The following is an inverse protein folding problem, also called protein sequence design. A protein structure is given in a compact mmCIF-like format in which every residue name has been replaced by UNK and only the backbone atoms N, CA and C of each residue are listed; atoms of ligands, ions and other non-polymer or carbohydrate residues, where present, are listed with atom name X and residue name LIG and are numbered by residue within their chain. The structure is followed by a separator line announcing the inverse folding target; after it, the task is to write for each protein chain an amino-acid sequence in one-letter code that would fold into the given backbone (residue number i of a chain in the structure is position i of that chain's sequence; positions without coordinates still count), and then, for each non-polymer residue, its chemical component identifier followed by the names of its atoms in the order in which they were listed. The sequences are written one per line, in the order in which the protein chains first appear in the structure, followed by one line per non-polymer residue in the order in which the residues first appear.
data_IF_615755676056
#
_entry.id   IF_615755676056
#
_cell.length_a   1.000
_cell.length_b   1.000
_cell.length_c   1.000
_cell.angle_alpha   90.00
_cell.angle_beta   90.00
_cell.angle_gamma   90.00
#
_symmetry.space_group_name_H-M   'P 1'
#
loop_
_entity.id
_entity.type
_entity.pdbx_description
1 polymer ?
#
# COMPACT_ATOMS: atom_id res chain seq x y z
N UNK A 1 -16.00 21.83 -15.17
CA UNK A 1 -16.35 20.75 -15.16
C UNK A 1 -16.97 19.84 -14.63
N UNK A 2 -17.29 18.47 -15.25
CA UNK A 2 -18.02 17.54 -14.78
C UNK A 2 -17.31 16.41 -14.32
N UNK A 3 -17.35 16.44 -12.96
CA UNK A 3 -16.14 15.49 -12.47
C UNK A 3 -16.66 13.86 -12.49
N UNK A 4 -17.96 13.29 -11.95
CA UNK A 4 -18.81 12.49 -11.88
C UNK A 4 -18.64 11.81 -14.06
N UNK A 5 -18.71 12.76 -14.66
CA UNK A 5 -17.87 12.40 -15.79
C UNK A 5 -16.80 11.98 -16.22
N UNK A 6 -15.60 12.47 -15.76
CA UNK A 6 -14.52 12.21 -15.89
C UNK A 6 -14.08 11.13 -14.73
N UNK A 7 -14.94 10.60 -13.79
CA UNK A 7 -14.51 9.27 -13.14
C UNK A 7 -15.19 8.54 -13.28
N UNK A 8 -16.36 8.37 -13.95
CA UNK A 8 -16.64 7.18 -15.20
C UNK A 8 -16.33 6.64 -16.01
N UNK A 9 -15.74 7.63 -16.58
CA UNK A 9 -14.64 7.40 -17.92
C UNK A 9 -12.85 7.00 -17.72
N UNK A 10 -12.68 6.95 -16.29
CA UNK A 10 -11.59 6.13 -15.79
C UNK A 10 -11.93 4.78 -15.20
N UNK A 11 -13.37 4.99 -14.73
CA UNK A 11 -13.47 3.01 -14.25
C UNK A 11 -13.36 2.22 -15.17
N UNK A 12 -12.69 1.03 -14.83
CA UNK A 12 -12.45 -0.02 -15.48
C UNK A 12 -12.53 -1.38 -14.66
N UNK A 13 -12.82 -2.62 -15.42
CA UNK A 13 -12.62 -3.55 -14.95
C UNK A 13 -10.51 -4.02 -14.33
N UNK A 14 -10.60 -4.96 -13.10
CA UNK A 14 -9.48 -5.56 -13.06
C UNK A 14 -8.72 -5.71 -14.03
N UNK A 15 -9.73 -6.48 -15.06
CA UNK A 15 -8.85 -7.18 -16.08
C UNK A 15 -8.09 -6.38 -17.01
N UNK A 16 -8.79 -5.15 -17.73
CA UNK A 16 -8.44 -3.96 -17.96
C UNK A 16 -7.45 -3.44 -17.25
N UNK A 17 -7.35 -2.94 -16.23
CA UNK A 17 -6.20 -2.49 -15.51
C UNK A 17 -5.31 -2.93 -15.80
N UNK A 18 -5.05 -4.40 -15.36
CA UNK A 18 -4.34 -5.47 -15.59
C UNK A 18 -3.17 -5.10 -16.54
N UNK A 19 -4.32 -5.17 -17.97
CA UNK A 19 -3.36 -5.24 -19.36
C UNK A 19 -2.40 -3.71 -19.34
N UNK A 20 -2.09 -3.20 -18.43
CA UNK A 20 -1.84 -2.01 -18.28
C UNK A 20 -0.38 -2.18 -18.23
N UNK A 21 0.47 -3.15 -17.53
CA UNK A 21 1.17 -3.97 -16.83
C UNK A 21 1.91 -4.72 -18.05
N UNK A 22 3.20 -4.25 -18.38
CA UNK A 22 4.31 -4.51 -19.21
C UNK A 22 5.55 -5.45 -18.39
N UNK A 23 6.27 -6.10 -19.26
CA UNK A 23 7.78 -6.76 -18.97
C UNK A 23 8.13 -5.67 -18.57
N UNK A 24 9.10 -5.96 -17.30
CA UNK A 24 10.08 -4.94 -17.29
C UNK A 24 9.77 -3.63 -16.54
N UNK A 25 8.57 -3.63 -15.81
CA UNK A 25 8.14 -2.37 -15.39
C UNK A 25 8.05 -2.73 -13.98
N UNK A 26 8.34 -1.38 -12.96
CA UNK A 26 7.97 -1.44 -11.96
C UNK A 26 6.81 -0.75 -11.34
N UNK A 27 6.37 -1.44 -10.60
CA UNK A 27 4.98 -1.17 -10.23
C UNK A 27 5.35 -0.82 -8.45
N UNK A 28 4.88 0.86 -7.47
CA UNK A 28 4.89 1.02 -6.69
C UNK A 28 3.59 0.97 -5.69
N UNK A 29 3.38 0.52 -4.80
CA UNK A 29 2.00 0.78 -4.00
C UNK A 29 1.78 1.16 -2.79
N UNK A 30 0.71 1.42 -2.37
CA UNK A 30 0.32 1.81 -1.19
C UNK A 30 0.44 1.05 0.19
N UNK A 31 0.46 0.66 1.50
CA UNK A 31 0.72 -0.25 2.27
C UNK A 31 0.03 -0.69 3.14
N UNK A 32 0.07 -1.25 4.20
CA UNK A 32 -1.12 -1.83 5.84
C UNK A 32 -2.17 -1.68 4.92
N UNK A 33 -3.14 -0.58 5.34
CA UNK A 33 -4.70 -1.18 5.19
C UNK A 33 -5.02 -0.52 3.78
N UNK A 34 -4.20 0.48 3.25
CA UNK A 34 -4.76 1.00 1.37
C UNK A 34 -3.68 0.14 0.90
N UNK A 35 -3.34 -1.36 1.38
CA UNK A 35 -2.50 -1.68 -0.25
C UNK A 35 -3.83 -2.45 -1.15
N UNK A 36 -3.67 -1.94 -2.11
CA UNK A 36 -4.52 -2.57 -3.43
C UNK A 36 -4.81 -3.91 -3.41
N UNK A 37 -5.40 -4.48 -2.47
CA UNK A 37 -6.00 -6.17 -2.06
C UNK A 37 -6.48 -6.76 -3.60
N UNK A 38 -7.06 -5.40 -4.35
CA UNK A 38 -7.73 -6.37 -5.21
C UNK A 38 -7.00 -6.40 -6.61
N UNK A 39 -6.18 -5.52 -6.89
CA UNK A 39 -4.77 -5.52 -7.95
C UNK A 39 -4.01 -6.81 -7.81
N UNK A 40 -3.52 -6.52 -6.09
CA UNK A 40 -2.42 -7.14 -5.76
C UNK A 40 -2.80 -8.70 -6.12
N UNK A 41 -3.90 -9.47 -5.78
CA UNK A 41 -4.71 -10.51 -5.76
C UNK A 41 -4.46 -10.78 -7.11
N UNK A 42 -4.42 -10.13 -7.94
CA UNK A 42 -5.39 -11.08 -9.41
C UNK A 42 -3.66 -10.53 -10.36
N UNK A 43 -2.76 -9.78 -9.78
CA UNK A 43 -1.19 -9.91 -10.75
C UNK A 43 -0.77 -11.32 -11.19
N UNK A 44 -0.65 -12.50 -9.97
CA UNK A 44 -0.20 -13.65 -10.71
C UNK A 44 -1.18 -14.31 -12.17
N UNK A 45 -2.37 -13.97 -12.47
CA UNK A 45 -3.21 -14.45 -13.43
C UNK A 45 -2.11 -13.49 -14.91
N UNK A 46 -1.64 -12.89 -14.59
CA UNK A 46 -1.05 -12.28 -16.29
C UNK A 46 0.63 -12.51 -16.24
N UNK A 47 0.93 -13.85 -15.60
CA UNK A 47 2.29 -14.50 -15.54
C UNK A 47 2.41 -15.00 -17.05
N UNK A 48 1.37 -15.11 -17.88
CA UNK A 48 1.76 -16.01 -19.66
C UNK A 48 2.12 -14.71 -20.51
N UNK A 49 1.84 -13.48 -19.96
CA UNK A 49 2.22 -12.55 -20.51
C UNK A 49 3.43 -11.13 -20.18
N UNK A 50 3.52 -11.14 -18.79
CA UNK A 50 4.73 -10.63 -18.39
C UNK A 50 6.05 -11.50 -17.93
N UNK A 51 7.25 -10.62 -17.95
CA UNK A 51 8.24 -11.23 -17.31
C UNK A 51 9.32 -9.78 -16.55
N UNK A 52 9.48 -10.34 -15.57
CA UNK A 52 10.28 -9.15 -14.63
C UNK A 52 9.91 -7.96 -14.09
N UNK A 53 8.63 -8.33 -13.99
CA UNK A 53 7.77 -6.86 -12.99
C UNK A 53 8.19 -6.94 -11.60
N UNK A 54 8.73 -5.59 -11.41
CA UNK A 54 9.19 -5.31 -10.20
C UNK A 54 7.79 -4.94 -9.52
N UNK A 55 7.75 -5.12 -8.14
CA UNK A 55 6.55 -4.66 -7.32
C UNK A 55 7.23 -4.50 -6.40
N UNK A 56 7.30 -3.41 -5.57
CA UNK A 56 7.96 -2.34 -4.54
C UNK A 56 7.19 -1.89 -3.87
N UNK A 57 7.34 -2.41 -2.52
CA UNK A 57 6.27 -2.45 -1.37
C UNK A 57 6.86 -2.39 0.06
N UNK A 58 6.11 -2.05 1.03
CA UNK A 58 6.36 -2.72 2.72
C UNK A 58 5.65 -2.30 2.86
N UNK A 59 5.27 -3.52 4.30
CA UNK A 59 4.12 -3.83 5.20
C UNK A 59 2.92 -4.03 4.73
N UNK A 60 3.05 -5.21 3.32
CA UNK A 60 2.32 -5.40 3.19
C UNK A 60 1.50 -6.62 3.87
N UNK A 61 0.04 -6.99 4.47
CA UNK A 61 -0.90 -7.37 5.06
C UNK A 61 -1.23 -8.40 4.72
N UNK A 62 -1.00 -8.98 3.43
CA UNK A 62 -1.96 -10.36 2.93
C UNK A 62 -0.72 -11.21 2.52
N UNK A 63 -0.95 -12.34 1.93
CA UNK A 63 -0.09 -13.02 1.42
C UNK A 63 -0.86 -13.19 -0.10
N UNK A 64 -0.26 -12.83 -0.86
CA UNK A 64 -0.36 -12.99 -2.79
C UNK A 64 0.37 -14.02 -4.02
N UNK A 65 -0.02 -14.90 -4.07
CA UNK A 65 -0.19 -15.63 -5.44
C UNK A 65 1.46 -15.20 -5.74
N UNK A 66 1.08 -14.05 -6.47
CA UNK A 66 2.24 -13.28 -7.30
C UNK A 66 3.77 -13.60 -6.35
N UNK A 67 4.03 -13.33 -4.93
CA UNK A 67 5.03 -13.59 -4.36
C UNK A 67 5.36 -15.31 -3.78
N UNK A 68 3.66 -15.30 -3.09
CA UNK A 68 3.84 -16.37 -2.67
C UNK A 68 4.12 -17.59 -3.65
N UNK A 69 3.66 -18.22 -4.83
CA UNK A 69 4.06 -19.42 -5.62
C UNK A 69 5.40 -19.42 -6.50
N UNK A 70 6.28 -20.39 -6.04
CA UNK A 70 7.42 -20.44 -6.89
C UNK A 70 6.93 -20.37 -8.60
N UNK A 71 6.18 -20.22 -8.86
CA UNK A 71 6.00 -20.49 -10.47
C UNK A 71 6.11 -18.95 -11.07
N UNK A 72 6.07 -17.88 -10.33
CA UNK A 72 6.23 -16.33 -10.05
C UNK A 72 7.68 -15.95 -10.55
N UNK A 73 8.35 -16.76 -10.41
CA UNK A 73 10.19 -16.74 -10.55
C UNK A 73 10.15 -16.22 -12.51
N UNK A 74 11.07 -15.14 -12.12
CA UNK A 74 11.06 -14.67 -13.90
C UNK A 74 9.62 -13.68 -14.32
N UNK A 75 8.70 -13.93 -13.55
CA UNK A 75 7.32 -12.99 -14.11
C UNK A 75 7.45 -11.97 -13.30
N UNK A 76 7.45 -12.43 -11.55
CA UNK A 76 7.54 -11.08 -10.63
C UNK A 76 8.38 -10.99 -9.47
N UNK A 77 8.67 -10.17 -8.73
CA UNK A 77 9.62 -10.14 -7.58
C UNK A 77 8.96 -9.07 -7.00
N UNK A 78 9.02 -9.40 -5.64
CA UNK A 78 8.27 -8.63 -4.43
C UNK A 78 9.80 -7.82 -3.78
N UNK A 79 9.86 -6.38 -4.33
CA UNK A 79 11.02 -5.81 -3.95
C UNK A 79 10.41 -4.94 -2.64
N UNK A 80 10.96 -5.79 -1.54
CA UNK A 80 9.71 -5.23 -0.37
C UNK A 80 11.39 -4.30 0.95
N UNK A 81 10.95 -3.43 0.57
CA UNK A 81 11.76 -2.60 2.00
C UNK A 81 11.47 -2.79 3.59
N UNK A 82 10.11 -3.19 3.92
CA UNK A 82 10.47 -3.87 5.16
C UNK A 82 9.13 -5.36 4.71
N UNK A 83 9.91 -6.83 5.53
CA UNK A 83 9.25 -7.53 5.74
C UNK A 83 8.52 -7.91 6.17
N UNK A 84 7.05 -8.44 6.30
CA UNK A 84 5.79 -9.03 7.03
C UNK A 84 5.91 -10.29 6.93
N UNK A 85 4.73 -10.69 7.44
CA UNK A 85 4.68 -12.43 7.72
C UNK A 85 4.83 -12.91 5.94
N UNK A 86 4.02 -12.63 5.13
CA UNK A 86 4.13 -13.12 3.79
C UNK A 86 5.36 -12.58 3.27
N UNK A 87 6.18 -12.10 3.34
CA UNK A 87 7.47 -11.64 2.70
C UNK A 87 8.47 -12.49 3.13
N UNK A 88 8.56 -12.62 4.78
CA UNK A 88 9.43 -13.48 5.27
C UNK A 88 9.04 -15.18 4.52
N UNK A 89 7.91 -15.59 4.35
CA UNK A 89 7.59 -17.09 4.34
C UNK A 89 7.89 -17.21 2.93
N UNK A 90 7.77 -16.54 2.29
CA UNK A 90 8.42 -16.52 0.84
C UNK A 90 9.67 -16.14 0.17
N UNK A 91 10.37 -15.57 1.52
CA UNK A 91 12.14 -15.31 1.12
C UNK A 91 12.49 -16.56 0.17
N UNK A 92 12.17 -17.77 0.34
CA UNK A 92 13.46 -18.79 0.18
C UNK A 92 12.79 -19.35 -1.15
N UNK A 93 11.69 -18.66 -1.62
CA UNK A 93 11.30 -19.29 -3.04
C UNK A 93 11.92 -18.38 -4.03
N UNK A 94 12.54 -17.78 -3.76
CA UNK A 94 13.60 -16.68 -4.74
C UNK A 94 12.29 -15.82 -5.31
N UNK A 95 11.30 -15.47 -5.26
CA UNK A 95 10.01 -14.72 -5.81
C UNK A 95 10.47 -13.26 -4.66
N UNK A 96 10.79 -13.43 -3.70
CA UNK A 96 11.23 -12.34 -2.74
C UNK A 96 12.30 -11.32 -2.58
N UNK A 97 12.85 -10.02 -2.65
CA UNK A 97 14.21 -9.73 -2.34
C UNK A 97 13.59 -8.55 -1.64
N UNK A 98 14.89 -8.04 -0.57
CA UNK A 98 14.35 -6.99 0.44
C UNK A 98 15.60 -6.07 -0.17
N UNK A 99 15.10 -4.79 0.11
CA UNK A 99 15.74 -3.70 -0.35
C UNK A 99 15.84 -2.67 0.94
N UNK A 100 17.16 -2.50 1.72
CA UNK A 100 17.51 -1.94 2.94
C UNK A 100 17.34 -0.19 2.67
N UNK A 101 16.24 -0.09 3.05
CA UNK A 101 15.84 2.03 2.86
C UNK A 101 15.26 2.48 4.44
N UNK A 102 15.90 3.14 4.91
CA UNK A 102 15.11 4.43 5.19
C UNK A 102 13.50 5.01 5.14
N UNK A 103 12.49 4.67 5.93
CA UNK A 103 11.43 4.97 5.79
C UNK A 103 11.27 6.61 5.53
N UNK A 104 11.64 7.86 6.13
CA UNK A 104 11.90 8.55 5.70
C UNK A 104 12.61 9.32 4.09
N UNK A 105 13.48 8.32 3.83
CA UNK A 105 13.93 8.39 2.53
C UNK A 105 13.67 7.70 0.94
N UNK A 106 12.01 6.40 1.39
CA UNK A 106 12.59 5.44 0.58
C UNK A 106 11.76 6.02 -0.90
N UNK A 107 10.97 7.02 -0.83
CA UNK A 107 10.50 7.31 -1.96
C UNK A 107 11.90 7.98 -2.63
N UNK A 108 12.45 8.85 -2.12
CA UNK A 108 13.66 9.43 -2.76
C UNK A 108 14.91 8.86 -3.07
N UNK A 109 15.09 7.59 -2.85
CA UNK A 109 16.53 6.58 -2.65
C UNK A 109 15.66 6.08 -3.59
N UNK A 110 14.86 5.24 -3.30
CA UNK A 110 14.30 4.56 -4.58
C UNK A 110 14.37 4.76 -6.18
N UNK A 111 13.48 6.18 -6.03
CA UNK A 111 13.13 6.67 -7.20
C UNK A 111 14.68 7.51 -8.19
N UNK A 112 15.30 7.59 -7.08
CA UNK A 112 16.84 7.88 -7.12
C UNK A 112 17.52 6.61 -8.57
N UNK A 113 17.41 5.55 -8.04
CA UNK A 113 17.62 4.42 -9.01
C UNK A 113 17.02 4.32 -9.56
N UNK A 114 15.44 3.99 -9.56
CA UNK A 114 14.33 3.21 -10.60
C UNK A 114 13.27 4.17 -9.87
N UNK A 115 12.87 5.34 -11.31
CA UNK A 115 10.77 5.72 -11.11
C UNK A 115 9.99 4.72 -11.43
N UNK A 116 8.98 4.38 -10.39
CA UNK A 116 7.83 3.25 -11.06
C UNK A 116 7.28 3.82 -12.11
N UNK A 117 6.97 3.22 -12.38
CA UNK A 117 5.96 2.81 -14.22
C UNK A 117 4.85 3.04 -13.61
N UNK A 118 4.54 1.84 -12.13
CA UNK A 118 2.68 2.12 -12.13
C UNK A 118 2.83 2.51 -10.41
N UNK A 119 2.16 3.56 -9.83
CA UNK A 119 1.06 3.56 -8.91
C UNK A 119 0.05 3.09 -8.77
N UNK A 120 -0.04 1.95 -7.30
CA UNK A 120 -1.15 1.48 -6.84
C UNK A 120 -1.46 1.52 -5.63
N UNK A 121 -3.10 2.19 -5.67
CA UNK A 121 -3.58 3.03 -4.03
C UNK A 121 -4.40 2.57 -3.53
N UNK A 122 -4.98 2.44 -2.81
CA UNK A 122 -6.76 2.48 -2.56
C UNK A 122 -6.97 3.98 -1.92
N UNK A 123 -8.35 4.12 -2.13
CA UNK A 123 -8.81 5.40 -1.86
C UNK A 123 -10.08 5.59 -1.15
N UNK A 124 -10.63 6.34 -0.45
CA UNK A 124 -11.96 6.49 -0.02
C UNK A 124 -12.64 7.15 -1.59
N UNK A 125 -14.16 7.63 -1.53
CA UNK A 125 -15.24 7.99 -2.70
C UNK A 125 -14.80 9.55 -2.95
N UNK A 126 -14.77 9.86 -4.10
CA UNK A 126 -14.85 11.14 -4.64
C UNK A 126 -15.84 12.59 -4.36
N UNK A 127 -15.48 13.07 -3.98
CA UNK A 127 -16.23 14.35 -3.47
C UNK A 127 -16.72 15.64 -4.64
N UNK A 128 -17.60 16.15 -4.53
CA UNK A 128 -18.05 16.82 -5.28
C UNK A 128 -17.14 18.49 -6.22
N UNK A 129 -15.86 18.28 -5.37
CA UNK A 129 -14.73 18.70 -6.04
C UNK A 129 -13.54 18.49 -6.83
N UNK A 130 -13.96 16.63 -6.90
CA UNK A 130 -13.52 16.18 -7.92
C UNK A 130 -12.18 15.53 -6.87
N UNK A 131 -12.31 15.61 -5.54
CA UNK A 131 -11.05 14.87 -4.37
C UNK A 131 -11.36 13.59 -3.98
N UNK A 132 -10.29 12.86 -4.06
CA UNK A 132 -10.47 11.17 -3.53
C UNK A 132 -9.16 11.49 -2.70
N UNK A 133 -10.02 10.85 -1.28
CA UNK A 133 -8.86 10.44 -0.18
C UNK A 133 -8.46 8.94 -0.40
N UNK A 134 -6.98 9.30 -0.16
CA UNK A 134 -5.94 8.19 0.25
C UNK A 134 -6.08 7.00 1.78
N UNK A 135 -7.31 7.46 2.07
CA UNK A 135 -7.87 7.44 3.74
C UNK A 135 -6.38 7.51 4.71
N UNK A 136 -6.56 5.95 4.99
CA UNK A 136 -5.38 5.85 6.26
C UNK A 136 -4.16 6.33 5.80
N UNK A 137 -3.43 6.08 4.56
CA UNK A 137 -2.35 6.09 4.19
C UNK A 137 -1.38 7.29 3.56
N UNK A 138 -0.57 7.80 4.02
CA UNK A 138 0.13 9.50 3.49
C UNK A 138 1.44 9.16 3.68
N UNK A 139 2.22 7.67 3.55
CA UNK A 139 4.09 7.45 4.17
C UNK A 139 4.13 7.86 3.21
N UNK A 140 3.87 7.28 1.89
CA UNK A 140 4.68 7.97 0.64
C UNK A 140 3.89 7.54 -1.22
N UNK A 141 2.88 8.48 -0.74
CA UNK A 141 1.77 7.76 -2.10
C UNK A 141 2.11 9.07 -2.88
N UNK A 142 1.94 10.20 -2.16
CA UNK A 142 2.12 11.37 -2.35
C UNK A 142 2.96 11.46 -3.46
N UNK A 143 4.30 11.15 -3.14
CA UNK A 143 5.38 11.16 -3.84
C UNK A 143 5.62 10.56 -4.90
N UNK A 144 4.72 9.11 -4.87
CA UNK A 144 4.78 7.92 -5.83
C UNK A 144 3.70 8.06 -7.26
N UNK A 145 2.62 8.95 -6.72
CA UNK A 145 1.53 9.46 -7.58
C UNK A 145 2.21 10.43 -8.46
N UNK A 146 2.75 11.73 -7.83
CA UNK A 146 3.90 12.20 -8.43
C UNK A 146 4.99 12.02 -9.90
N UNK A 147 5.39 10.92 -8.82
CA UNK A 147 6.31 10.16 -9.97
C UNK A 147 6.25 8.79 -10.98
N UNK A 148 5.24 8.46 -10.63
CA UNK A 148 4.73 6.98 -11.45
C UNK A 148 3.97 7.90 -13.02
N UNK A 149 4.22 7.14 -13.98
CA UNK A 149 3.97 7.43 -15.41
C UNK A 149 2.36 7.27 -15.68
N UNK A 150 1.81 6.38 -14.54
CA UNK A 150 0.62 5.99 -14.70
C UNK A 150 -0.20 5.60 -12.95
N UNK A 151 -1.23 6.21 -12.97
CA UNK A 151 -2.29 6.30 -11.73
C UNK A 151 -3.36 5.31 -11.43
N UNK A 152 -3.21 3.92 -10.90
CA UNK A 152 -4.47 3.30 -10.88
C UNK A 152 -4.79 3.05 -9.12
N UNK A 153 -6.43 3.38 -8.62
CA UNK A 153 -6.69 3.61 -7.58
C UNK A 153 -7.86 2.93 -7.36
N UNK A 154 -7.96 2.30 -6.27
CA UNK A 154 -8.97 1.08 -5.92
C UNK A 154 -10.13 2.00 -4.96
N UNK A 155 -10.97 2.05 -5.64
CA UNK A 155 -12.25 2.85 -4.64
C UNK A 155 -12.88 2.43 -3.97
N UNK A 156 -12.73 2.18 -2.36
CA UNK A 156 -14.20 1.55 -1.38
C UNK A 156 -15.01 2.33 -1.05
N UNK A 157 -15.86 2.34 -1.23
CA UNK A 157 -17.23 3.21 -0.04
C UNK A 157 -17.27 3.12 1.45
N UNK A 158 -16.35 2.09 2.01
CA UNK A 158 -16.10 1.58 3.19
C UNK A 158 -14.70 2.07 3.73
N UNK A 159 -14.05 3.00 2.90
CA UNK A 159 -12.30 3.45 3.20
C UNK A 159 -12.86 5.52 3.73
N UNK A 160 -12.51 5.19 5.20
CA UNK A 160 -12.67 6.81 5.09
C UNK A 160 -12.15 7.77 4.68
N UNK A 161 -12.68 8.96 4.39
CA UNK A 161 -12.40 10.15 4.40
C UNK A 161 -11.30 10.65 4.92
N UNK A 162 -9.94 10.93 5.22
CA UNK A 162 -8.86 11.58 6.08
C UNK A 162 -8.56 13.16 5.58
N UNK A 163 -8.15 13.78 6.56
CA UNK A 163 -7.68 15.18 6.76
C UNK A 163 -6.14 14.90 6.30
N UNK A 164 -5.40 15.85 5.82
CA UNK A 164 -4.13 16.06 5.81
C UNK A 164 -3.76 15.99 3.96
N UNK A 165 -2.52 15.82 3.99
CA UNK A 165 -2.10 15.17 2.65
C UNK A 165 -2.57 14.17 1.65
N UNK A 166 -3.49 13.81 2.39
CA UNK A 166 -4.08 12.30 1.31
C UNK A 166 -5.28 12.41 0.78
N UNK A 167 -5.33 13.93 -0.31
CA UNK A 167 -6.19 14.02 -1.44
C UNK A 167 -5.41 14.13 -2.11
N UNK A 168 -6.07 13.39 -3.40
CA UNK A 168 -5.70 13.39 -4.97
C UNK A 168 -7.01 13.80 -5.82
N UNK A 169 -7.20 14.83 -6.67
CA UNK A 169 -7.65 15.27 -7.61
C UNK A 169 -8.09 13.93 -8.66
N UNK A 170 -8.80 13.44 -9.22
CA UNK A 170 -9.22 12.93 -10.58
C UNK A 170 -8.60 13.19 -11.67
N UNK A 171 -8.12 14.26 -12.02
CA UNK A 171 -7.24 14.45 -12.70
C UNK A 171 -5.89 13.77 -12.78
N UNK A 172 -5.34 13.36 -12.09
CA UNK A 172 -4.05 12.65 -11.45
C UNK A 172 -4.05 11.23 -11.48
N UNK A 173 -5.42 10.89 -11.67
CA UNK A 173 -5.44 9.27 -11.45
C UNK A 173 -5.70 8.86 -12.96
N UNK A 174 -5.21 7.85 -13.50
CA UNK A 174 -5.49 7.29 -15.24
C UNK A 174 -6.67 6.85 -15.08
N UNK A 175 -6.89 5.46 -14.08
CA UNK A 175 -7.50 4.59 -13.89
C UNK A 175 -8.29 4.12 -12.55
N UNK A 176 -9.50 3.54 -12.32
CA UNK A 176 -10.51 3.75 -11.06
C UNK A 176 -11.00 2.68 -11.45
N UNK A 177 -10.52 1.05 -9.90
CA UNK A 177 -11.49 0.08 -10.09
C UNK A 177 -12.20 -0.10 -8.53
N UNK A 178 -13.26 -0.18 -8.73
CA UNK A 178 -14.32 -0.12 -7.72
C UNK A 178 -14.88 -1.15 -7.18
N UNK A 179 -14.24 -1.49 -5.98
CA UNK A 179 -14.23 -2.37 -5.31
C UNK A 179 -14.97 -1.95 -3.43
N UNK A 180 -15.79 -3.01 -3.18
CA UNK A 180 -16.93 -3.15 -2.03
C UNK A 180 -16.04 -3.80 -0.60
N UNK A 181 -14.65 -3.83 -0.78
CA UNK A 181 -13.27 -4.19 0.14
C UNK A 181 -13.39 -3.36 1.19
N UNK A 182 -13.75 -4.05 2.70
CA UNK A 182 -13.49 -3.47 4.25
C UNK A 182 -12.24 -3.02 4.37
N UNK A 183 -11.60 -2.25 5.07
CA UNK A 183 -10.42 -1.75 6.01
C UNK A 183 -10.18 -2.93 6.66
N UNK A 184 -9.04 -3.26 6.72
CA UNK A 184 -8.53 -4.75 7.36
C UNK A 184 -8.48 -3.72 9.03
N UNK A 185 -9.11 -5.30 9.85
CA UNK A 185 -8.88 -5.39 11.72
C UNK A 185 -8.24 -5.51 12.22
N UNK A 186 -7.35 -4.86 12.82
CA UNK A 186 -6.00 -5.85 14.13
C UNK A 186 -7.44 -6.47 14.70
N UNK A 187 -6.87 -7.67 14.98
CA UNK A 187 -7.25 -8.63 16.36
C UNK A 187 -7.11 -7.36 17.49
N UNK A 188 -8.30 -7.79 18.66
CA UNK A 188 -8.22 -7.78 20.22
C UNK A 188 -7.24 -8.49 20.79
N UNK A 189 -6.00 -7.91 21.12
CA UNK A 189 -5.04 -8.53 21.81
C UNK A 189 -5.10 -8.63 23.45
N UNK A 190 -4.54 -9.84 24.23
CA UNK A 190 -4.57 -10.07 25.74
C UNK A 190 -3.26 -9.38 26.01
N UNK A 191 -3.65 -8.27 26.80
CA UNK A 191 -2.38 -7.37 27.66
C UNK A 191 -1.76 -8.59 28.69
N UNK A 192 -0.58 -8.91 28.65
CA UNK A 192 -0.23 -9.80 29.95
C UNK A 192 0.45 -8.60 31.19
N UNK A 193 0.92 -9.45 32.70
CA UNK A 193 1.10 -8.98 33.55
C UNK A 193 2.70 -7.95 33.18
N UNK A 194 3.42 -8.66 32.69
CA UNK A 194 5.09 -8.11 32.09
C UNK A 194 4.84 -6.47 31.36
N UNK A 195 3.54 -6.94 30.54
CA UNK A 195 3.22 -6.00 29.47
C UNK A 195 2.80 -4.65 30.06
N UNK A 196 1.96 -4.79 31.28
CA UNK A 196 1.33 -3.58 31.76
C UNK A 196 2.29 -3.34 32.93
N UNK A 197 3.40 -4.34 33.21
CA UNK A 197 4.67 -3.48 34.14
C UNK A 197 5.20 -2.66 33.37
N UNK A 198 5.38 -3.12 32.45
CA UNK A 198 6.31 -2.67 31.30
C UNK A 198 6.01 -0.76 30.62
N UNK A 199 4.34 -1.24 30.71
CA UNK A 199 3.51 0.57 30.10
C UNK A 199 3.40 1.34 31.37
N UNK A 200 3.40 0.39 32.62
CA UNK A 200 3.32 1.94 33.93
C UNK A 200 4.73 2.44 34.16
N UNK A 201 5.73 1.55 34.14
CA UNK A 201 7.41 2.12 33.76
C UNK A 201 7.10 3.18 32.62
N UNK A 202 6.90 3.64 31.57
CA UNK A 202 6.96 4.24 30.61
C UNK A 202 6.36 5.51 30.76
N UNK A 203 5.03 5.24 31.38
CA UNK A 203 4.18 5.87 31.64
C UNK A 203 4.32 6.95 32.68
N UNK A 204 5.57 6.70 33.70
CA UNK A 204 6.27 7.23 34.76
C UNK A 204 7.30 8.37 34.07
N UNK A 205 7.47 7.94 32.79
CA UNK A 205 8.29 8.55 32.01
C UNK A 205 7.64 9.78 31.12
N UNK A 206 6.43 10.16 30.78
CA UNK A 206 5.62 10.94 30.23
C UNK A 206 5.06 12.06 31.14
N UNK A 207 5.68 13.07 31.12
CA UNK A 207 5.21 14.52 31.83
C UNK A 207 3.68 14.99 30.54
N UNK A 208 3.43 15.76 30.81
CA UNK A 208 2.40 16.68 30.75
C UNK A 208 2.84 16.98 29.15
N UNK A 209 1.64 17.17 28.40
CA UNK A 209 2.09 17.88 27.38
C UNK A 209 2.96 17.37 26.03
N UNK A 210 3.65 16.40 26.27
CA UNK A 210 4.21 15.45 25.95
C UNK A 210 3.80 15.29 24.68
N UNK A 211 4.94 15.41 23.19
CA UNK A 211 4.48 14.52 21.98
C UNK A 211 4.99 13.27 21.70
N UNK A 212 3.93 12.42 21.52
CA UNK A 212 3.49 11.40 21.25
C UNK A 212 4.50 10.64 19.75
N UNK A 213 5.10 9.54 19.95
CA UNK A 213 5.48 8.87 18.70
C UNK A 213 5.59 7.03 19.22
N UNK A 214 4.64 6.24 18.84
CA UNK A 214 4.48 5.16 19.41
C UNK A 214 4.06 4.50 18.24
N UNK A 215 4.44 3.05 18.30
CA UNK A 215 4.20 2.30 17.37
C UNK A 215 2.91 1.03 17.76
N UNK A 216 2.74 0.17 17.24
CA UNK A 216 1.74 -0.79 17.38
C UNK A 216 1.88 -1.87 17.92
N UNK A 217 1.18 -2.71 19.53
CA UNK A 217 1.70 -3.22 20.20
C UNK A 217 0.85 -3.57 21.19
N UNK A 218 0.62 -4.13 21.93
CA UNK A 218 0.51 -4.60 23.92
C UNK A 218 0.90 -3.86 24.50
N UNK A 219 2.28 -3.63 24.56
CA UNK A 219 3.14 -3.20 25.53
C UNK A 219 2.32 -1.76 25.86
N UNK A 220 1.96 -0.97 24.69
CA UNK A 220 1.80 0.36 24.44
C UNK A 220 0.32 0.99 24.80
N UNK A 221 -0.77 -0.21 25.16
CA UNK A 221 -2.23 0.02 25.30
C UNK A 221 -2.70 0.62 26.37
N UNK A 222 -1.57 0.70 27.39
CA UNK A 222 -1.83 1.60 29.11
C UNK A 222 -0.69 2.57 28.80
N UNK A 223 0.07 3.25 27.87
CA UNK A 223 0.52 4.80 27.86
C UNK A 223 -0.38 5.35 28.44
#
# INVERSE_FOLDING_TARGET
MNFDKMYQEKVVSVEEALQEIKSGQEIACSLIACEPVTMLSHLHTIKNRVENVSVVAALLMNEYEFFMNPEMKGHFLLNSWFYTAGARKAHSLGTVSYIPLELHRAVSSRSFYRKPDIFLGCASPMDQHGYLSLSMDSVCEKDLIELADKVIIEVSPHFPRTYGDTHIHISAIDYIIETDRMPPTVPEIKISDEEKTIGEYVADLIEDESTLQIGFGTTLIHI
#
